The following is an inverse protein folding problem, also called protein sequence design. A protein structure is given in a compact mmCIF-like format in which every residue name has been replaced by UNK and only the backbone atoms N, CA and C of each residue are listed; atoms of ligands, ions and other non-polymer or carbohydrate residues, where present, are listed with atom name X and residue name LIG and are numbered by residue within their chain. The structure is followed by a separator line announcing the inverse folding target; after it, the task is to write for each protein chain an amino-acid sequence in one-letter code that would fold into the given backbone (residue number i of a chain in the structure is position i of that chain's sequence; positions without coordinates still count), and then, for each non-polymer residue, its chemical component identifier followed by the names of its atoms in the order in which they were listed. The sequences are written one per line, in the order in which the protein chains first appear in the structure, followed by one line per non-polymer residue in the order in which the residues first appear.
data_IF_307290510930
#
_entry.id   IF_307290510930
#
_cell.length_a   1.000
_cell.length_b   1.000
_cell.length_c   1.000
_cell.angle_alpha   90.00
_cell.angle_beta   90.00
_cell.angle_gamma   90.00
#
_symmetry.space_group_name_H-M   'P 1'
#
loop_
_entity.id
_entity.type
_entity.pdbx_description
1 polymer ?
#
# COMPACT_ATOMS: atom_id res chain seq x y z
N UNK A 1 42.82 -58.20 24.26
CA UNK A 1 42.42 -57.19 25.81
C UNK A 1 42.34 -55.60 24.46
N UNK A 2 40.43 -55.36 24.21
CA UNK A 2 40.29 -54.42 23.27
C UNK A 2 40.49 -53.60 24.34
N UNK A 3 41.25 -52.57 24.06
CA UNK A 3 41.26 -51.06 25.20
C UNK A 3 40.35 -49.90 24.63
N UNK A 4 39.38 -50.00 25.43
CA UNK A 4 38.29 -48.75 25.17
C UNK A 4 39.31 -47.44 25.24
N UNK A 5 39.70 -47.38 24.20
CA UNK A 5 39.79 -45.96 23.85
C UNK A 5 38.42 -44.83 24.27
N UNK A 6 38.19 -44.23 25.15
CA UNK A 6 37.75 -43.22 25.91
C UNK A 6 37.64 -42.28 24.80
N UNK A 7 36.94 -41.74 23.96
CA UNK A 7 37.21 -40.72 23.10
C UNK A 7 36.56 -39.69 24.06
N UNK A 8 37.68 -38.51 24.71
CA UNK A 8 37.35 -37.68 25.32
C UNK A 8 36.84 -36.71 24.35
N UNK A 9 35.85 -36.01 24.93
CA UNK A 9 34.77 -35.19 23.87
C UNK A 9 35.67 -34.25 24.36
N UNK A 10 36.60 -33.11 23.53
CA UNK A 10 37.37 -32.03 23.55
C UNK A 10 36.19 -30.99 23.86
N UNK A 11 35.97 -30.30 25.28
CA UNK A 11 35.37 -28.82 25.28
C UNK A 11 35.61 -27.86 24.63
N UNK A 12 36.91 -28.11 23.75
CA UNK A 12 36.78 -26.78 22.87
C UNK A 12 36.24 -26.78 21.49
N UNK A 13 35.42 -27.66 20.92
CA UNK A 13 35.05 -27.92 20.32
C UNK A 13 33.45 -27.45 20.17
N UNK A 14 32.58 -27.76 21.39
CA UNK A 14 31.55 -27.48 21.85
C UNK A 14 31.34 -26.04 22.00
N UNK A 15 32.84 -25.44 22.37
CA UNK A 15 32.45 -23.50 22.47
C UNK A 15 32.70 -23.21 21.43
N UNK A 16 33.84 -23.54 20.54
CA UNK A 16 33.38 -22.92 19.03
C UNK A 16 32.02 -23.09 18.39
N UNK A 17 30.92 -24.04 18.56
CA UNK A 17 29.71 -23.78 17.90
C UNK A 17 29.25 -23.17 18.55
N UNK A 18 29.35 -22.93 19.44
CA UNK A 18 27.93 -21.59 20.19
C UNK A 18 28.78 -20.29 20.30
N UNK A 19 30.27 -19.91 20.50
CA UNK A 19 30.12 -18.67 19.90
C UNK A 19 29.52 -18.79 18.08
N UNK A 20 29.86 -19.91 17.19
CA UNK A 20 29.41 -19.60 16.13
C UNK A 20 27.36 -19.59 16.02
N UNK A 21 27.39 -20.29 16.61
CA UNK A 21 25.58 -19.89 16.69
C UNK A 21 25.35 -18.23 17.30
N UNK A 22 26.14 -18.05 18.20
CA UNK A 22 26.02 -16.59 19.03
C UNK A 22 26.09 -15.46 18.00
N UNK A 23 27.20 -15.56 16.92
CA UNK A 23 27.68 -14.95 16.31
C UNK A 23 27.04 -14.50 15.25
N UNK A 24 26.06 -15.75 14.48
CA UNK A 24 24.67 -16.00 13.93
C UNK A 24 23.61 -15.05 14.05
N UNK A 25 23.13 -15.10 15.53
CA UNK A 25 22.17 -14.79 16.12
C UNK A 25 22.21 -12.96 16.16
N UNK A 26 23.15 -12.70 16.16
CA UNK A 26 23.74 -11.38 16.14
C UNK A 26 23.70 -10.66 14.49
N UNK A 27 24.12 -11.50 13.82
CA UNK A 27 24.30 -10.79 12.27
C UNK A 27 22.33 -11.46 11.50
N UNK A 28 21.82 -11.98 12.28
CA UNK A 28 20.12 -12.23 11.99
C UNK A 28 19.79 -11.00 12.40
N UNK A 29 19.60 -10.32 13.52
CA UNK A 29 19.52 -8.95 14.47
C UNK A 29 19.82 -7.89 13.54
N UNK A 30 20.92 -7.90 12.80
CA UNK A 30 21.54 -7.29 11.79
C UNK A 30 21.11 -6.88 10.59
N UNK A 31 20.93 -7.70 10.18
CA UNK A 31 19.71 -8.23 8.71
C UNK A 31 17.93 -7.69 9.06
N UNK A 32 17.46 -7.76 10.31
CA UNK A 32 16.26 -7.67 10.63
C UNK A 32 16.27 -5.95 11.08
N UNK A 33 17.52 -5.46 11.70
CA UNK A 33 17.47 -4.23 11.60
C UNK A 33 17.48 -3.09 10.53
N UNK A 34 18.67 -3.81 9.71
CA UNK A 34 18.47 -3.09 8.33
C UNK A 34 17.55 -3.35 7.09
N UNK A 35 16.44 -4.56 7.72
CA UNK A 35 15.16 -4.23 6.72
C UNK A 35 14.29 -3.02 7.03
N UNK A 36 13.86 -3.46 8.80
CA UNK A 36 13.08 -2.33 9.20
C UNK A 36 13.64 -0.86 8.97
N UNK A 37 15.27 -0.60 9.12
CA UNK A 37 15.38 0.72 8.60
C UNK A 37 15.42 1.20 7.45
N UNK A 38 15.52 0.47 6.05
CA UNK A 38 14.59 1.16 5.05
C UNK A 38 13.48 0.75 4.74
N UNK A 39 12.85 -0.06 5.00
CA UNK A 39 11.25 -0.36 4.95
C UNK A 39 10.31 0.09 5.56
N UNK A 40 10.75 0.28 6.68
CA UNK A 40 9.93 0.93 8.42
C UNK A 40 8.90 -0.17 8.55
N UNK A 41 8.53 0.41 9.52
CA UNK A 41 6.93 -0.45 10.09
C UNK A 41 5.99 0.67 9.24
N UNK A 42 4.51 -0.77 9.52
CA UNK A 42 3.43 0.00 8.60
C UNK A 42 3.43 -0.05 7.30
N UNK A 43 4.44 -0.33 6.83
CA UNK A 43 4.66 0.00 5.08
C UNK A 43 3.51 0.04 4.51
N UNK A 44 2.70 -1.48 4.46
CA UNK A 44 1.67 -1.76 3.70
C UNK A 44 0.36 -1.23 3.68
N UNK A 45 0.48 -0.14 4.71
CA UNK A 45 -0.44 0.48 5.07
C UNK A 45 -0.61 2.23 4.34
N UNK A 46 0.86 2.40 4.50
CA UNK A 46 0.78 3.90 3.54
C UNK A 46 1.18 3.63 2.34
N UNK A 47 1.80 2.13 1.22
CA UNK A 47 1.73 2.23 0.10
C UNK A 47 0.62 1.72 -0.66
N UNK A 48 -0.81 1.02 0.32
CA UNK A 48 -1.94 1.21 0.26
C UNK A 48 -2.73 2.46 0.00
N UNK A 49 -2.32 3.03 0.53
CA UNK A 49 -3.12 4.26 0.46
C UNK A 49 -2.39 5.01 -0.72
N UNK A 50 -0.96 5.25 -0.57
CA UNK A 50 -0.59 5.59 -1.67
C UNK A 50 -0.97 5.35 -3.05
N UNK A 51 -1.21 4.00 -3.40
CA UNK A 51 -1.58 3.12 -4.49
C UNK A 51 -3.05 3.71 -4.97
N UNK A 52 -4.03 3.80 -3.55
CA UNK A 52 -5.63 4.53 -3.48
C UNK A 52 -5.06 5.92 -4.09
N UNK A 53 -4.14 6.90 -3.35
CA UNK A 53 -4.65 8.05 -4.14
C UNK A 53 -4.54 8.03 -5.41
N UNK A 54 -2.83 7.63 -5.94
CA UNK A 54 -2.63 7.94 -7.13
C UNK A 54 -2.67 7.23 -8.23
N UNK A 55 -3.69 6.07 -7.82
CA UNK A 55 -4.45 5.52 -9.31
C UNK A 55 -5.72 5.17 -9.04
N UNK A 56 -6.21 4.95 -7.96
CA UNK A 56 -7.29 3.93 -7.67
C UNK A 56 -8.62 5.21 -7.88
N UNK A 57 -8.45 6.34 -6.98
CA UNK A 57 -9.33 7.09 -6.74
C UNK A 57 -9.84 8.27 -8.19
N UNK A 58 -8.38 7.89 -9.80
CA UNK A 58 -8.64 8.49 -11.06
C UNK A 58 -9.68 7.62 -11.61
N UNK A 59 -8.90 6.38 -11.63
CA UNK A 59 -9.95 5.23 -11.98
C UNK A 59 -11.50 5.41 -12.28
N UNK A 60 -11.74 5.47 -10.74
CA UNK A 60 -13.26 4.99 -10.56
C UNK A 60 -13.66 6.76 -11.02
N UNK A 61 -12.93 7.64 -11.24
CA UNK A 61 -13.75 8.82 -11.60
C UNK A 61 -13.49 8.31 -13.27
N UNK A 62 -12.83 7.87 -14.12
CA UNK A 62 -12.94 7.30 -15.58
C UNK A 62 -13.99 6.36 -15.47
N UNK A 63 -14.02 5.52 -14.95
CA UNK A 63 -15.00 4.66 -14.91
C UNK A 63 -16.60 4.84 -14.51
N UNK A 64 -16.52 6.00 -13.87
CA UNK A 64 -17.56 6.76 -13.56
C UNK A 64 -18.71 7.00 -15.69
N UNK A 65 -19.70 6.63 -15.44
CA UNK A 65 -20.72 6.57 -16.76
C UNK A 65 -20.69 8.52 -16.91
N UNK A 66 -20.96 8.62 -18.71
CA UNK A 66 -21.22 10.10 -18.78
C UNK A 66 -22.79 10.06 -18.32
N UNK A 67 -23.32 11.48 -17.52
CA UNK A 67 -24.08 12.00 -16.93
C UNK A 67 -25.24 12.69 -17.72
N UNK A 68 -26.08 12.19 -18.41
CA UNK A 68 -26.86 12.67 -19.39
C UNK A 68 -27.87 13.36 -18.83
N UNK A 69 -28.51 14.38 -18.85
CA UNK A 69 -29.90 15.30 -18.35
C UNK A 69 -30.48 16.21 -19.43
N UNK A 70 -31.78 15.69 -19.98
CA UNK A 70 -32.49 16.04 -20.53
C UNK A 70 -33.68 17.27 -19.89
N UNK A 71 -34.03 18.04 -20.38
CA UNK A 71 -35.37 18.52 -20.02
C UNK A 71 -36.45 17.66 -20.24
N UNK A 72 -37.27 17.56 -19.23
CA UNK A 72 -38.63 17.37 -19.50
C UNK A 72 -39.55 18.23 -20.27
N UNK A 73 -40.23 17.31 -21.45
CA UNK A 73 -41.16 18.60 -22.11
C UNK A 73 -42.60 19.07 -21.22
N UNK A 74 -42.49 20.03 -20.93
CA UNK A 74 -43.43 20.95 -19.98
C UNK A 74 -44.46 21.50 -21.04
N UNK A 75 -44.14 21.49 -22.01
CA UNK A 75 -45.72 22.03 -23.02
C UNK A 75 -45.99 20.50 -24.17
N UNK A 76 -47.49 20.17 -23.75
CA UNK A 76 -48.41 19.91 -25.01
C UNK A 76 -48.23 20.44 -26.35
N UNK A 77 -47.78 21.27 -26.65
CA UNK A 77 -48.27 22.58 -27.63
C UNK A 77 -46.84 23.12 -28.16
N UNK A 78 -45.63 22.84 -28.25
CA UNK A 78 -44.69 23.76 -28.54
C UNK A 78 -43.72 23.10 -29.39
N UNK A 79 -43.60 23.06 -30.91
CA UNK A 79 -42.79 22.97 -32.19
C UNK A 79 -41.49 22.82 -31.68
N UNK A 80 -40.57 22.78 -30.63
CA UNK A 80 -39.96 22.47 -29.98
C UNK A 80 -39.11 20.82 -29.98
N UNK A 81 -39.01 20.95 -31.01
CA UNK A 81 -38.74 19.50 -31.50
C UNK A 81 -37.11 18.83 -31.28
N UNK A 82 -36.66 19.61 -30.23
CA UNK A 82 -35.42 18.72 -29.45
C UNK A 82 -35.85 19.28 -28.03
N UNK A 83 -35.45 18.98 -27.29
CA UNK A 83 -35.41 19.38 -25.68
C UNK A 83 -33.85 18.99 -25.09
N UNK A 84 -33.60 20.34 -24.61
CA UNK A 84 -32.04 20.54 -24.38
C UNK A 84 -31.72 19.30 -23.29
N UNK A 85 -30.81 18.75 -24.02
CA UNK A 85 -29.64 18.00 -23.74
C UNK A 85 -28.36 18.21 -22.80
N UNK A 86 -27.56 17.79 -21.89
CA UNK A 86 -26.60 18.23 -21.76
C UNK A 86 -26.04 16.88 -20.90
N UNK A 87 -24.27 16.89 -20.91
CA UNK A 87 -23.74 15.95 -20.39
C UNK A 87 -22.43 16.04 -19.98
N UNK A 88 -22.38 15.95 -18.97
CA UNK A 88 -21.62 15.90 -17.69
C UNK A 88 -20.40 14.55 -17.47
N UNK A 89 -18.85 14.93 -17.92
CA UNK A 89 -17.99 13.85 -17.84
C UNK A 89 -16.98 14.57 -17.24
N UNK A 90 -16.55 13.65 -16.03
CA UNK A 90 -15.78 13.88 -14.97
C UNK A 90 -14.25 13.56 -16.11
N UNK A 91 -13.36 14.54 -15.27
CA UNK A 91 -12.03 14.58 -15.77
C UNK A 91 -10.61 14.09 -15.08
N UNK A 92 -9.85 14.59 -15.00
CA UNK A 92 -9.01 14.36 -14.12
C UNK A 92 -8.65 15.27 -12.90
N UNK A 93 -8.59 14.20 -11.90
CA UNK A 93 -8.23 14.63 -10.42
C UNK A 93 -7.27 15.72 -9.70
N UNK A 94 -7.31 16.57 -8.44
CA UNK A 94 -6.13 17.15 -8.34
C UNK A 94 -6.53 17.43 -7.19
N UNK A 95 -5.67 16.51 -5.66
CA UNK A 95 -5.75 16.41 -4.62
C UNK A 95 -4.44 17.79 -4.15
N UNK A 96 -5.72 18.02 -2.87
CA UNK A 96 -4.74 19.23 -1.86
C UNK A 96 -3.93 18.62 -0.88
N UNK A 97 -2.74 19.59 -0.05
CA UNK A 97 -2.60 19.47 1.10
C UNK A 97 -3.64 19.52 2.25
N UNK A 98 -3.35 18.85 3.54
CA UNK A 98 -4.48 18.96 4.30
C UNK A 98 -4.87 20.12 4.51
N UNK A 99 -6.18 21.23 4.24
CA UNK A 99 -6.35 22.15 4.32
C UNK A 99 -7.24 22.44 5.66
N UNK A 100 -7.27 23.12 6.40
CA UNK A 100 -8.52 23.63 8.00
C UNK A 100 -9.27 24.89 7.30
N UNK A 101 -10.55 24.73 7.20
CA UNK A 101 -10.96 25.41 7.21
C UNK A 101 -12.01 25.77 8.66
N UNK A 102 -11.56 26.83 9.44
CA UNK A 102 -12.66 27.27 10.35
C UNK A 102 -13.91 28.04 9.77
N UNK A 103 -15.14 27.50 10.45
CA UNK A 103 -16.34 28.38 10.39
C UNK A 103 -16.39 29.62 11.03
N UNK A 104 -16.53 30.80 10.05
CA UNK A 104 -17.07 32.54 10.39
C UNK A 104 -17.97 32.13 11.46
#
# INVERSE_FOLDING_TARGET
MFEDEQYAIDPQLFEEDIEGQDAWQEACWAVISAYFDEKGLVRQQLDSFDEFVQTIVQKIVEDTPLIELQSEKLSYNDDLDNPAQFAIKFGQIYLSRPTHWEKD
#
